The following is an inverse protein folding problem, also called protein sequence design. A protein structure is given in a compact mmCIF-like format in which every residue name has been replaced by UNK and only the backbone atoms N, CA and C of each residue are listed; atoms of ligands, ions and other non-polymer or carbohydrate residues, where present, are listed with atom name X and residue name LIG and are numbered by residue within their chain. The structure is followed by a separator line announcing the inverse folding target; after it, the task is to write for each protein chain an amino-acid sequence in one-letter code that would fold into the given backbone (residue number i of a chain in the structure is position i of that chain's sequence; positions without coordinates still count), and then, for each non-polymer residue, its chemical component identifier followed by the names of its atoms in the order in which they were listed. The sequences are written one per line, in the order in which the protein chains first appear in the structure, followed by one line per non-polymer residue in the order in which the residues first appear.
data_IF_569476336059
#
_entry.id   IF_569476336059
#
_cell.length_a   1.000
_cell.length_b   1.000
_cell.length_c   1.000
_cell.angle_alpha   90.00
_cell.angle_beta   90.00
_cell.angle_gamma   90.00
#
_symmetry.space_group_name_H-M   'P 1'
#
loop_
_entity.id
_entity.type
_entity.pdbx_description
1 polymer ?
#
# COMPACT_ATOMS: atom_id res chain seq x y z
N UNK A 1 -13.95 -10.89 20.82
CA UNK A 1 -12.65 -9.94 20.92
C UNK A 1 -11.57 -11.44 20.66
N UNK A 2 -10.89 -11.33 19.79
CA UNK A 2 -10.11 -12.24 18.80
C UNK A 2 -8.29 -12.44 19.48
N UNK A 3 -8.11 -12.78 20.01
CA UNK A 3 -6.85 -12.56 21.03
C UNK A 3 -5.63 -12.84 20.28
N UNK A 4 -5.03 -11.72 19.51
CA UNK A 4 -3.57 -12.53 19.07
C UNK A 4 -2.44 -12.11 20.19
N UNK A 5 -2.29 -13.79 19.77
CA UNK A 5 -1.02 -13.70 20.56
C UNK A 5 0.44 -12.77 21.05
N UNK A 6 0.46 -12.37 22.36
CA UNK A 6 1.27 -11.29 22.30
C UNK A 6 2.92 -11.49 21.90
N UNK A 7 3.10 -12.16 21.80
CA UNK A 7 4.54 -13.15 21.28
C UNK A 7 5.03 -12.90 19.45
N UNK A 8 3.92 -12.05 18.70
CA UNK A 8 4.24 -11.67 17.72
C UNK A 8 3.44 -10.00 17.22
N UNK A 9 3.23 -9.37 18.28
CA UNK A 9 3.10 -8.18 18.76
C UNK A 9 4.13 -7.25 18.28
N UNK A 10 4.93 -7.32 18.85
CA UNK A 10 6.18 -6.78 18.73
C UNK A 10 6.87 -6.81 17.28
N UNK A 11 7.15 -7.73 16.46
CA UNK A 11 7.09 -7.81 15.17
C UNK A 11 6.56 -7.38 14.10
N UNK A 12 5.09 -7.56 14.24
CA UNK A 12 4.05 -6.60 13.56
C UNK A 12 4.26 -4.82 13.82
N UNK A 13 3.99 -4.50 14.91
CA UNK A 13 4.27 -3.38 14.94
C UNK A 13 5.58 -2.30 14.08
N UNK A 14 6.56 -3.22 14.88
CA UNK A 14 7.66 -2.40 14.08
C UNK A 14 7.51 -2.34 12.53
N UNK A 15 7.44 -3.65 11.82
CA UNK A 15 6.93 -3.42 10.43
C UNK A 15 5.82 -2.73 9.78
N UNK A 16 5.16 -2.62 10.58
CA UNK A 16 3.97 -1.85 10.30
C UNK A 16 4.21 -0.21 10.46
N UNK A 17 4.85 0.05 11.87
CA UNK A 17 5.79 1.32 11.86
C UNK A 17 6.42 1.91 10.43
N UNK A 18 7.56 0.92 9.79
CA UNK A 18 8.26 1.01 8.88
C UNK A 18 7.31 1.17 7.47
N UNK A 19 6.33 1.01 7.27
CA UNK A 19 5.86 0.84 6.38
C UNK A 19 4.96 2.44 6.59
N UNK A 20 4.65 2.87 7.28
CA UNK A 20 3.53 3.85 7.48
C UNK A 20 4.67 5.18 7.54
N UNK A 21 6.13 4.89 7.69
CA UNK A 21 6.70 6.06 7.50
C UNK A 21 7.37 6.21 6.16
N UNK A 22 7.81 5.19 5.46
CA UNK A 22 8.17 5.19 4.00
C UNK A 22 6.42 5.84 3.35
N UNK A 23 5.25 5.40 3.42
CA UNK A 23 4.09 5.74 2.77
C UNK A 23 3.99 7.22 2.80
N UNK A 24 4.32 8.00 4.56
CA UNK A 24 4.37 9.26 4.93
C UNK A 24 5.30 9.93 3.87
N UNK A 25 6.77 9.56 4.33
CA UNK A 25 7.53 10.20 3.41
C UNK A 25 7.48 10.08 1.47
N UNK A 26 6.45 9.26 1.53
CA UNK A 26 6.31 9.53 -0.09
C UNK A 26 5.51 10.45 -0.20
N UNK A 27 4.35 10.31 0.78
CA UNK A 27 3.40 11.59 0.96
C UNK A 27 3.41 12.59 0.93
N UNK A 28 4.84 13.38 1.70
CA UNK A 28 5.20 14.22 2.24
C UNK A 28 6.48 14.97 0.68
N UNK A 29 7.50 13.71 0.13
CA UNK A 29 7.76 14.13 -1.31
C UNK A 29 6.81 14.61 -2.27
N UNK A 30 5.45 13.48 -2.21
CA UNK A 30 4.61 14.18 -3.02
C UNK A 30 4.30 15.54 -3.00
N UNK A 31 3.85 15.74 -2.08
CA UNK A 31 3.45 17.39 -1.81
C UNK A 31 4.88 18.56 -1.88
N UNK A 32 5.82 17.87 -2.07
CA UNK A 32 7.02 19.04 -2.02
C UNK A 32 6.93 19.27 -3.32
N UNK A 33 6.65 18.49 -3.97
CA UNK A 33 6.58 18.45 -5.71
C UNK A 33 5.48 19.06 -5.82
N UNK A 34 4.43 18.74 -5.70
CA UNK A 34 3.41 20.12 -6.01
C UNK A 34 3.70 20.84 -5.72
N UNK A 35 4.18 21.67 -4.23
CA UNK A 35 4.39 23.05 -3.64
C UNK A 35 5.47 23.51 -5.12
N UNK A 36 6.41 22.56 -5.52
CA UNK A 36 7.66 23.27 -6.66
C UNK A 36 6.71 23.35 -7.73
N UNK A 37 5.91 22.46 -8.34
CA UNK A 37 5.29 22.80 -9.19
C UNK A 37 4.22 23.81 -9.43
N UNK A 38 4.10 24.30 -8.17
CA UNK A 38 2.96 25.32 -8.25
C UNK A 38 3.92 26.88 -7.96
N UNK A 39 5.09 26.37 -7.05
CA UNK A 39 5.59 27.85 -7.33
C UNK A 39 6.67 28.11 -8.25
N UNK A 40 7.23 27.31 -9.34
CA UNK A 40 8.22 27.33 -10.42
C UNK A 40 7.61 27.84 -11.31
N UNK A 41 6.16 27.06 -11.82
CA UNK A 41 5.33 27.16 -13.33
C UNK A 41 5.10 28.71 -13.62
N UNK A 42 4.90 29.43 -12.80
CA UNK A 42 4.74 31.03 -13.33
C UNK A 42 5.67 31.48 -13.81
N UNK A 43 7.09 31.10 -13.55
CA UNK A 43 8.38 31.46 -13.92
C UNK A 43 8.86 30.90 -15.23
N UNK A 44 7.98 29.99 -15.79
CA UNK A 44 8.81 29.04 -17.19
C UNK A 44 7.99 29.76 -18.29
N UNK A 45 8.19 29.48 -19.54
CA UNK A 45 7.69 30.61 -20.44
C UNK A 45 6.37 29.75 -20.93
N UNK A 46 4.86 30.40 -20.83
CA UNK A 46 3.76 29.68 -21.64
C UNK A 46 4.16 28.81 -22.94
N UNK A 47 4.07 27.70 -22.65
CA UNK A 47 3.90 27.05 -24.10
C UNK A 47 2.48 26.67 -24.88
N UNK A 48 2.18 28.04 -26.24
CA UNK A 48 1.05 28.23 -26.35
C UNK A 48 1.13 27.34 -27.81
N UNK A 49 1.02 26.07 -27.47
CA UNK A 49 0.89 25.10 -28.81
C UNK A 49 -0.84 25.01 -28.63
N UNK A 50 -1.83 24.30 -29.76
CA UNK A 50 -2.91 24.34 -29.90
C UNK A 50 -2.93 22.79 -29.34
N UNK A 51 -2.22 22.02 -29.58
CA UNK A 51 -2.19 20.02 -29.46
C UNK A 51 -2.33 20.49 -27.44
N UNK A 52 -1.47 21.14 -26.95
CA UNK A 52 -1.26 21.10 -25.46
C UNK A 52 -2.88 21.48 -24.66
N UNK A 53 -3.68 22.53 -25.54
CA UNK A 53 -4.93 22.95 -25.13
C UNK A 53 -5.56 21.89 -25.29
N UNK A 54 -5.53 21.00 -25.84
CA UNK A 54 -5.93 19.20 -25.74
C UNK A 54 -5.61 18.16 -25.15
N UNK A 55 -4.37 18.81 -24.47
CA UNK A 55 -3.82 17.43 -23.28
C UNK A 55 -4.70 17.27 -22.06
N UNK A 56 -5.55 18.02 -21.34
CA UNK A 56 -5.84 18.06 -20.53
C UNK A 56 -6.59 16.07 -20.46
N UNK A 57 -7.28 15.85 -21.68
CA UNK A 57 -7.59 14.54 -22.00
C UNK A 57 -7.13 13.39 -21.68
N UNK A 58 -5.66 13.43 -21.99
CA UNK A 58 -4.68 12.86 -22.04
C UNK A 58 -3.86 12.51 -20.75
N UNK A 59 -4.22 13.95 -20.01
CA UNK A 59 -3.77 13.88 -18.33
C UNK A 59 -4.69 13.13 -17.29
N UNK A 60 -6.18 13.57 -18.23
CA UNK A 60 -7.03 12.80 -17.17
C UNK A 60 -7.11 11.04 -17.47
N UNK A 61 -7.00 10.78 -18.84
CA UNK A 61 -6.60 9.18 -18.85
C UNK A 61 -5.81 8.29 -18.40
N UNK A 62 -4.32 9.18 -18.25
CA UNK A 62 -3.09 9.08 -17.39
C UNK A 62 -3.95 8.22 -15.58
N UNK A 63 -4.04 9.78 -15.33
CA UNK A 63 -4.62 9.46 -14.24
C UNK A 63 -5.94 8.25 -13.78
N UNK A 64 -6.57 8.19 -14.51
CA UNK A 64 -7.94 7.00 -14.65
C UNK A 64 -7.14 5.90 -14.86
N UNK A 65 -5.91 5.65 -15.49
CA UNK A 65 -5.37 4.32 -15.69
C UNK A 65 -4.54 3.85 -14.57
N UNK A 66 -3.74 5.26 -14.19
CA UNK A 66 -2.98 4.66 -12.55
C UNK A 66 -3.88 4.80 -11.66
N UNK A 67 -4.82 5.08 -11.42
CA UNK A 67 -5.98 4.96 -10.37
C UNK A 67 -6.49 3.39 -10.87
N UNK A 68 -6.89 3.04 -11.77
CA UNK A 68 -7.40 1.71 -12.23
C UNK A 68 -6.44 0.74 -12.18
N UNK A 69 -5.09 1.40 -12.20
CA UNK A 69 -4.15 -0.10 -12.20
C UNK A 69 -3.79 -0.15 -10.63
N UNK A 70 -4.07 0.85 -9.72
CA UNK A 70 -3.39 0.93 -7.97
C UNK A 70 -4.72 -0.04 -7.55
N UNK A 71 -6.12 0.65 -7.79
CA UNK A 71 -6.94 -0.22 -7.54
C UNK A 71 -6.73 -1.80 -7.66
N UNK A 72 -6.74 -2.65 -9.45
CA UNK A 72 -6.43 -3.63 -9.90
C UNK A 72 -5.60 -4.41 -8.93
N UNK A 73 -4.54 -3.59 -8.52
CA UNK A 73 -3.25 -4.33 -8.37
C UNK A 73 -3.20 -4.44 -6.55
N UNK A 74 -4.05 -3.96 -5.73
CA UNK A 74 -4.27 -3.89 -4.55
C UNK A 74 -5.20 -4.98 -4.30
N UNK A 75 -6.18 -4.83 -4.70
CA UNK A 75 -7.52 -6.11 -4.80
C UNK A 75 -6.67 -7.40 -5.38
N UNK A 76 -5.75 -7.39 -6.15
CA UNK A 76 -4.89 -8.50 -6.80
C UNK A 76 -3.90 -8.99 -5.78
N UNK A 77 -3.20 -8.29 -5.09
CA UNK A 77 -2.64 -8.51 -3.58
C UNK A 77 -3.32 -8.69 -2.90
N UNK A 78 -4.39 -8.06 -2.36
CA UNK A 78 -5.19 -8.82 -1.14
C UNK A 78 -6.50 -10.14 -1.73
N UNK A 79 -6.43 -10.26 -2.78
CA UNK A 79 -6.74 -11.66 -3.26
C UNK A 79 -7.19 -12.21 -1.78
N UNK A 80 -8.75 -13.36 -1.42
CA UNK A 80 -8.79 -13.95 -0.15
C UNK A 80 -7.70 -15.38 -0.97
N UNK A 81 -7.63 -15.81 -1.96
CA UNK A 81 -6.55 -16.81 -2.11
C UNK A 81 -5.33 -16.32 -2.19
N UNK A 82 -4.56 -15.27 -2.43
CA UNK A 82 -3.16 -15.02 -2.15
C UNK A 82 -2.96 -14.62 -0.68
N UNK A 83 -3.83 -14.44 0.04
CA UNK A 83 -4.24 -13.82 1.67
C UNK A 83 -3.99 -15.38 2.61
N UNK A 84 -4.60 -16.20 1.65
CA UNK A 84 -4.55 -17.82 1.96
C UNK A 84 -3.44 -18.90 1.74
N UNK A 85 -2.85 -18.44 1.22
CA UNK A 85 -1.42 -19.17 0.36
C UNK A 85 -0.41 -18.27 1.52
N UNK A 86 -0.18 -17.23 1.74
CA UNK A 86 0.85 -16.35 2.15
C UNK A 86 0.41 -16.69 3.88
N UNK A 87 -0.90 -16.89 4.41
CA UNK A 87 -0.92 -17.29 5.73
C UNK A 87 -0.60 -18.79 5.99
N UNK A 88 -0.76 -19.47 5.07
CA UNK A 88 0.00 -21.11 4.92
C UNK A 88 1.50 -21.40 5.04
N UNK A 89 2.20 -20.27 4.49
CA UNK A 89 3.68 -19.82 4.39
C UNK A 89 4.46 -19.36 5.29
N UNK A 90 3.46 -18.63 6.37
CA UNK A 90 3.53 -18.09 8.07
C UNK A 90 3.21 -16.56 7.66
N UNK A 91 3.54 -15.90 9.10
CA UNK A 91 2.96 -14.58 9.44
C UNK A 91 3.60 -13.69 8.54
N UNK A 92 5.37 -14.21 8.50
CA UNK A 92 6.09 -12.94 8.08
C UNK A 92 5.94 -12.94 6.47
N UNK A 93 5.09 -14.13 5.66
CA UNK A 93 5.55 -14.10 4.24
C UNK A 93 3.79 -13.04 4.25
N UNK A 94 2.64 -13.02 4.97
CA UNK A 94 2.07 -12.55 4.87
C UNK A 94 1.80 -10.51 5.01
N UNK A 95 2.52 -10.55 5.67
CA UNK A 95 2.86 -9.19 6.81
C UNK A 95 3.63 -8.78 5.18
N UNK A 96 4.26 -9.28 4.84
CA UNK A 96 5.61 -9.02 3.51
C UNK A 96 4.64 -8.60 2.10
N UNK A 97 3.27 -9.38 2.00
CA UNK A 97 2.44 -9.12 1.23
C UNK A 97 1.48 -7.90 1.38
N UNK A 98 1.42 -7.76 2.41
CA UNK A 98 0.89 -6.50 2.60
C UNK A 98 0.76 -5.50 2.90
N UNK A 99 2.55 -5.55 2.90
CA UNK A 99 4.12 -4.36 2.81
C UNK A 99 3.43 -4.38 1.54
N UNK A 100 4.07 -4.80 0.54
CA UNK A 100 4.36 -4.72 -0.72
C UNK A 100 3.38 -4.15 -1.47
N UNK A 101 1.78 -4.40 -1.02
CA UNK A 101 0.72 -3.46 -1.94
C UNK A 101 0.75 -2.32 -1.18
N UNK A 102 0.90 -2.62 -0.13
CA UNK A 102 0.72 -0.55 0.08
C UNK A 102 1.77 -0.10 -0.23
N UNK A 103 3.20 -0.37 -0.80
CA UNK A 103 4.35 0.34 -1.00
C UNK A 103 4.37 0.43 -2.31
N UNK A 104 3.91 -0.71 -3.38
CA UNK A 104 3.40 -0.22 -4.68
C UNK A 104 2.54 0.91 -4.95
N UNK A 105 1.23 0.94 -4.27
CA UNK A 105 0.54 1.89 -4.15
C UNK A 105 1.00 3.52 -3.92
N UNK A 106 1.95 3.33 -2.85
CA UNK A 106 2.40 4.45 -2.75
C UNK A 106 3.46 4.92 -3.85
N UNK A 107 4.21 3.91 -4.01
CA UNK A 107 4.86 4.72 -5.21
C UNK A 107 4.40 5.09 -6.91
N UNK A 108 3.27 3.75 -7.05
CA UNK A 108 2.29 4.35 -8.12
C UNK A 108 2.03 5.95 -8.19
N UNK A 109 1.59 6.61 -6.57
CA UNK A 109 1.05 8.09 -6.68
C UNK A 109 2.58 8.67 -6.63
N UNK A 110 3.78 8.24 -6.30
CA UNK A 110 4.51 9.32 -6.37
C UNK A 110 5.08 9.57 -7.76
N UNK A 111 4.91 8.24 -8.94
CA UNK A 111 5.31 9.04 -9.73
C UNK A 111 4.45 9.53 -10.76
N UNK A 112 3.00 9.79 -10.15
CA UNK A 112 2.00 10.23 -10.57
C UNK A 112 2.44 11.87 -10.49
N UNK A 113 3.32 12.32 -9.21
CA UNK A 113 3.35 13.24 -8.73
C UNK A 113 4.62 13.56 -9.50
N UNK A 114 5.83 13.18 -9.76
CA UNK A 114 6.37 13.76 -10.04
C UNK A 114 6.28 13.95 -11.63
N UNK A 115 5.41 13.02 -12.49
CA UNK A 115 4.75 13.57 -13.91
C UNK A 115 4.13 14.53 -13.73
N UNK A 116 3.03 15.13 -12.84
CA UNK A 116 2.55 16.13 -12.46
C UNK A 116 3.40 17.81 -12.53
N UNK A 117 4.37 17.60 -11.92
CA UNK A 117 5.29 18.61 -11.59
C UNK A 117 6.37 18.77 -13.32
N UNK A 118 6.70 17.65 -13.89
CA UNK A 118 7.65 17.52 -15.25
C UNK A 118 6.66 18.31 -16.11
N UNK A 119 5.22 17.63 -16.22
CA UNK A 119 4.30 18.41 -17.20
C UNK A 119 4.14 19.93 -16.80
N UNK A 120 3.75 20.31 -15.56
CA UNK A 120 3.25 21.74 -14.94
C UNK A 120 5.02 22.61 -15.44
N UNK A 121 5.83 22.06 -15.06
CA UNK A 121 7.32 22.75 -15.43
C UNK A 121 7.45 23.35 -17.44
N UNK A 122 6.89 22.16 -17.60
CA UNK A 122 7.07 22.14 -18.96
C UNK A 122 6.42 22.95 -20.13
N UNK A 123 5.11 22.96 -19.27
CA UNK A 123 3.92 23.32 -20.23
C UNK A 123 4.03 25.33 -19.53
N UNK A 124 4.34 25.57 -18.30
CA UNK A 124 4.24 26.83 -17.60
C UNK A 124 2.95 26.74 -17.31
N UNK A 125 2.16 25.67 -16.67
CA UNK A 125 0.58 25.87 -16.38
C UNK A 125 0.87 25.22 -15.09
N UNK A 126 0.54 25.52 -13.90
CA UNK A 126 0.27 25.22 -12.67
C UNK A 126 -1.11 24.34 -11.98
N UNK A 127 -2.09 24.23 -13.15
CA UNK A 127 -3.21 23.47 -13.27
C UNK A 127 -2.59 21.79 -13.36
N UNK A 128 -1.89 21.46 -13.96
CA UNK A 128 -1.27 20.44 -14.10
C UNK A 128 -0.37 19.77 -12.86
N UNK A 129 0.35 20.57 -12.27
CA UNK A 129 0.73 20.41 -10.61
C UNK A 129 -0.36 20.10 -9.81
N UNK A 130 -1.87 21.16 -9.89
CA UNK A 130 -2.27 20.92 -9.14
C UNK A 130 -3.50 19.79 -9.10
N UNK A 131 -3.96 19.56 -10.39
CA UNK A 131 -4.99 18.40 -10.66
C UNK A 131 -3.98 16.82 -10.26
N UNK A 132 -2.53 16.64 -11.12
CA UNK A 132 -1.70 15.51 -11.52
C UNK A 132 -1.72 15.39 -9.61
N UNK A 133 -0.96 16.58 -8.79
CA UNK A 133 -0.86 16.55 -7.31
C UNK A 133 -1.85 15.60 -6.38
N UNK A 134 -2.86 16.22 -6.96
CA UNK A 134 -3.99 15.77 -5.88
C UNK A 134 -4.29 14.76 -6.04
N UNK A 135 -4.18 14.13 -7.54
CA UNK A 135 -4.12 12.67 -7.73
C UNK A 135 -3.16 11.57 -7.15
N UNK A 136 -2.09 11.89 -7.28
CA UNK A 136 -1.19 11.15 -6.30
C UNK A 136 -1.56 11.42 -5.17
N UNK A 137 -1.64 12.17 -4.65
CA UNK A 137 -1.56 12.12 -2.73
C UNK A 137 -3.15 11.64 -3.02
N UNK A 138 -4.41 11.32 -3.47
CA UNK A 138 -5.38 10.51 -3.29
C UNK A 138 -5.25 9.06 -3.27
N UNK A 139 -4.04 8.57 -4.66
CA UNK A 139 -3.55 7.26 -4.63
C UNK A 139 -2.75 6.63 -3.46
N UNK A 140 -2.03 8.00 -2.94
CA UNK A 140 -1.27 7.51 -1.77
C UNK A 140 -1.81 7.03 -0.39
N UNK A 141 -3.43 8.11 -0.38
CA UNK A 141 -4.05 8.23 0.53
C UNK A 141 -4.82 6.79 0.68
N UNK A 142 -5.15 6.37 -0.34
CA UNK A 142 -6.04 5.09 -0.83
C UNK A 142 -4.55 3.67 0.00
N UNK A 143 -3.45 3.92 -0.91
CA UNK A 143 -2.67 2.97 -0.68
C UNK A 143 -2.12 2.92 0.86
N UNK A 144 -2.71 4.02 2.02
CA UNK A 144 -2.49 4.21 3.13
C UNK A 144 -2.47 2.71 4.07
N UNK A 145 -1.63 2.12 4.38
CA UNK A 145 -1.63 0.77 5.81
C UNK A 145 -2.42 0.84 6.46
N UNK A 146 -3.98 0.14 6.10
CA UNK A 146 -5.20 0.43 7.50
C UNK A 146 -4.65 -0.60 8.13
N UNK A 147 -4.28 -0.20 10.06
CA UNK A 147 -4.00 -1.23 11.03
C UNK A 147 -4.87 -2.35 10.97
N UNK A 148 -6.33 -2.29 10.98
CA UNK A 148 -7.86 -3.06 10.47
C UNK A 148 -7.54 -4.02 9.43
N UNK A 149 -6.84 -3.78 8.34
CA UNK A 149 -6.62 -4.82 7.50
C UNK A 149 -5.85 -5.79 8.18
N UNK A 150 -4.69 -5.57 8.69
CA UNK A 150 -3.50 -6.08 9.68
C UNK A 150 -4.29 -7.25 10.28
N UNK A 151 -5.10 -6.68 11.06
CA UNK A 151 -5.40 -7.07 12.44
C UNK A 151 -6.61 -8.10 11.80
N UNK A 152 -7.37 -8.33 11.13
CA UNK A 152 -8.14 -9.30 10.09
C UNK A 152 -7.64 -10.52 10.03
N UNK A 153 -6.44 -9.96 8.89
CA UNK A 153 -5.41 -10.83 8.34
C UNK A 153 -4.87 -11.90 9.31
N UNK A 154 -4.70 -11.41 10.79
CA UNK A 154 -4.10 -12.22 11.60
C UNK A 154 -5.20 -13.15 12.09
N UNK A 155 -6.15 -12.86 12.51
CA UNK A 155 -7.37 -13.27 13.02
C UNK A 155 -7.67 -14.55 12.11
N UNK A 156 -8.13 -14.01 10.70
CA UNK A 156 -8.47 -15.10 9.58
C UNK A 156 -7.29 -16.01 9.85
N UNK A 157 -6.26 -15.82 10.05
CA UNK A 157 -4.96 -16.79 9.88
C UNK A 157 -5.03 -17.73 11.17
N UNK A 158 -5.21 -17.43 12.23
CA UNK A 158 -5.27 -18.09 13.80
C UNK A 158 -6.46 -19.23 13.48
N UNK A 159 -7.56 -18.72 13.21
CA UNK A 159 -8.96 -19.27 13.17
C UNK A 159 -8.94 -20.39 12.20
N UNK A 160 -8.08 -20.48 10.95
CA UNK A 160 -7.95 -21.23 10.31
C UNK A 160 -6.77 -22.44 10.96
N UNK A 161 -5.61 -21.79 11.14
CA UNK A 161 -4.84 -22.62 12.34
C UNK A 161 -5.79 -23.49 13.38
N UNK A 162 -6.57 -22.89 14.11
CA UNK A 162 -7.42 -23.60 15.02
C UNK A 162 -8.20 -24.74 14.57
N UNK A 163 -8.80 -24.33 13.35
CA UNK A 163 -9.51 -25.24 12.46
C UNK A 163 -8.77 -26.53 11.35
N UNK A 164 -7.35 -26.22 11.59
CA UNK A 164 -6.81 -27.71 10.69
C UNK A 164 -6.84 -28.71 11.89
N UNK A 165 -7.20 -30.08 11.30
CA UNK A 165 -7.62 -30.89 12.19
C UNK A 165 -5.66 -31.48 12.48
N UNK A 166 -5.08 -31.66 11.54
CA UNK A 166 -3.51 -31.94 11.65
C UNK A 166 -2.83 -30.87 13.01
N UNK A 167 -3.48 -30.12 13.70
CA UNK A 167 -3.01 -29.33 14.64
C UNK A 167 -3.37 -29.81 15.89
N UNK A 168 -4.73 -29.70 15.63
CA UNK A 168 -5.45 -30.32 16.86
C UNK A 168 -4.58 -32.01 17.42
N UNK A 169 -4.33 -33.05 16.31
CA UNK A 169 -3.58 -34.23 16.68
C UNK A 169 -2.22 -34.07 16.82
N UNK A 170 -1.88 -33.09 16.67
CA UNK A 170 -0.28 -32.44 16.94
C UNK A 170 -0.09 -32.16 18.53
N UNK A 171 -1.20 -31.46 19.04
CA UNK A 171 -1.42 -31.04 20.04
C UNK A 171 -1.58 -32.16 21.22
N UNK A 172 -2.49 -33.28 20.71
CA UNK A 172 -2.93 -34.33 22.08
C UNK A 172 -1.77 -34.74 21.73
N UNK A 173 -0.64 -35.11 20.75
CA UNK A 173 0.22 -35.74 20.31
C UNK A 173 1.52 -35.72 21.58
N UNK A 174 1.45 -34.46 21.48
CA UNK A 174 2.65 -33.37 22.62
C UNK A 174 2.22 -33.43 24.16
N UNK A 175 0.91 -33.56 24.22
CA UNK A 175 0.02 -33.62 25.81
C UNK A 175 0.59 -35.00 25.93
N UNK A 176 0.39 -36.26 25.33
CA UNK A 176 0.68 -37.55 25.44
C UNK A 176 2.35 -37.67 25.72
N UNK A 177 3.06 -37.03 25.40
CA UNK A 177 4.80 -37.50 25.23
C UNK A 177 4.78 -36.02 26.80
N UNK A 178 4.36 -35.25 27.31
CA UNK A 178 4.76 -34.62 28.75
C UNK A 178 4.25 -35.29 29.47
N UNK A 179 3.27 -36.30 29.42
CA UNK A 179 2.77 -36.84 30.56
C UNK A 179 3.72 -38.22 30.81
N UNK A 180 4.12 -38.43 29.91
CA UNK A 180 5.05 -39.90 29.65
C UNK A 180 6.29 -39.70 30.76
N UNK A 181 7.01 -38.13 30.60
CA UNK A 181 7.83 -38.15 31.41
C UNK A 181 7.69 -37.91 32.93
N UNK A 182 6.44 -38.09 33.53
CA UNK A 182 6.43 -37.43 34.45
C UNK A 182 5.91 -38.95 35.34
N UNK A 183 6.19 -40.04 34.76
CA UNK A 183 5.69 -41.53 35.51
C UNK A 183 7.09 -41.75 35.95
#
# INVERSE_FOLDING_TARGET
MTYISSANQPHLSARYRLTMLIVVALGISTLLYVLIGWAFAPAMPRANYEWLTNSHYIIICIVFIAALVTVFLRRFLLSPLRLLNAGRRGISSLLSQLYMASLIGAVIGDVVGILGVVASLMTGNKEYSWRLGIAALLLIAYSFPRRGEWERAMAGMEQNRNADPNTAAQANKQVKLGLLDTE
#
